data_IF_289699478415
#
_entry.id   IF_289699478415
#
_cell.length_a   1.000
_cell.length_b   1.000
_cell.length_c   1.000
_cell.angle_alpha   90.00
_cell.angle_beta   90.00
_cell.angle_gamma   90.00
#
_symmetry.space_group_name_H-M   'P 1'
#
loop_
_entity.id
_entity.type
_entity.pdbx_description
1 polymer ?
#
# COMPACT_ATOMS: atom_id res chain seq x y z
N UNK A 1 -11.66 -17.15 -19.46
CA UNK A 1 -11.32 -18.34 -17.99
C UNK A 1 -10.13 -16.72 -17.78
N UNK A 2 -8.88 -16.54 -18.22
CA UNK A 2 -8.02 -16.11 -17.96
C UNK A 2 -8.51 -14.53 -17.89
N UNK A 3 -9.15 -13.77 -18.33
CA UNK A 3 -9.50 -12.38 -18.20
C UNK A 3 -10.36 -12.46 -16.79
N UNK A 4 -11.76 -13.46 -16.17
CA UNK A 4 -11.93 -13.80 -15.09
C UNK A 4 -10.68 -13.36 -13.69
N UNK A 5 -9.58 -14.12 -14.20
CA UNK A 5 -8.43 -14.36 -13.25
C UNK A 5 -8.00 -13.03 -12.79
N UNK A 6 -7.88 -12.58 -14.66
CA UNK A 6 -6.78 -10.89 -14.07
C UNK A 6 -7.53 -10.16 -13.72
N UNK A 7 -9.05 -9.68 -13.32
CA UNK A 7 -9.52 -9.00 -13.10
C UNK A 7 -9.97 -9.39 -11.41
N UNK A 8 -9.75 -10.52 -11.38
CA UNK A 8 -9.88 -11.02 -9.84
C UNK A 8 -8.41 -10.70 -8.90
N UNK A 9 -7.56 -10.66 -9.67
CA UNK A 9 -6.43 -10.25 -9.59
C UNK A 9 -5.95 -8.82 -8.87
N UNK A 10 -6.43 -7.93 -10.26
CA UNK A 10 -6.61 -6.68 -9.81
C UNK A 10 -7.40 -6.11 -8.56
N UNK A 11 -8.36 -6.58 -8.50
CA UNK A 11 -9.13 -6.46 -7.58
C UNK A 11 -8.77 -6.61 -6.19
N UNK A 12 -8.05 -8.10 -5.81
CA UNK A 12 -6.92 -8.13 -4.86
C UNK A 12 -5.88 -7.13 -4.46
N UNK A 13 -5.29 -6.63 -5.65
CA UNK A 13 -4.15 -5.72 -5.87
C UNK A 13 -4.70 -4.64 -5.03
N UNK A 14 -5.94 -4.03 -5.56
CA UNK A 14 -6.49 -2.91 -5.02
C UNK A 14 -6.52 -3.02 -3.18
N UNK A 15 -7.58 -4.02 -2.75
CA UNK A 15 -7.58 -4.24 -1.83
C UNK A 15 -6.18 -4.29 -0.64
N UNK A 16 -5.34 -4.98 -1.20
CA UNK A 16 -4.10 -5.03 -0.66
C UNK A 16 -3.52 -3.89 -0.55
N UNK A 17 -3.38 -2.78 -1.50
CA UNK A 17 -2.81 -2.07 -1.80
C UNK A 17 -3.42 -0.61 -0.99
N UNK A 18 -4.71 -1.08 -0.39
CA UNK A 18 -5.70 -0.01 0.36
C UNK A 18 -4.69 -0.46 1.96
N UNK A 19 -5.53 -1.23 1.95
CA UNK A 19 -4.40 -1.69 3.68
C UNK A 19 -3.11 -1.54 3.88
N UNK A 20 -2.20 -1.38 3.37
CA UNK A 20 -0.61 -1.02 3.36
C UNK A 20 -1.17 0.62 3.47
N UNK A 21 -1.91 1.51 2.77
CA UNK A 21 -1.85 2.67 2.95
C UNK A 21 -2.88 3.13 4.17
N UNK A 22 -3.27 2.28 4.69
CA UNK A 22 -4.00 2.21 6.49
C UNK A 22 -2.75 1.98 7.43
N UNK A 23 -2.13 1.16 7.00
CA UNK A 23 -0.69 1.00 7.77
C UNK A 23 0.19 2.39 7.73
N UNK A 24 0.25 2.58 6.68
CA UNK A 24 1.22 3.43 6.72
C UNK A 24 0.92 5.15 7.25
N UNK A 25 -0.31 5.33 7.26
CA UNK A 25 -0.46 6.69 7.40
C UNK A 25 -0.86 6.94 9.07
N UNK A 26 0.04 7.33 9.64
CA UNK A 26 -0.38 7.42 11.14
C UNK A 26 -1.77 7.77 11.84
N UNK A 27 -2.53 8.90 10.98
CA UNK A 27 -3.70 9.23 10.88
C UNK A 27 -5.30 8.12 11.39
N UNK A 28 -4.49 7.13 10.63
CA UNK A 28 -5.34 5.77 9.89
C UNK A 28 -4.99 4.37 11.01
N UNK A 29 -3.78 4.39 11.51
CA UNK A 29 -2.67 2.98 11.67
C UNK A 29 -3.11 3.07 13.15
N UNK A 30 -3.82 3.79 13.99
CA UNK A 30 -4.16 3.37 15.00
C UNK A 30 -2.73 3.42 16.41
N UNK A 31 -2.01 4.26 16.28
CA UNK A 31 -0.65 4.64 17.38
C UNK A 31 0.86 3.83 16.55
N UNK A 32 0.26 3.55 15.25
CA UNK A 32 1.78 3.25 14.33
C UNK A 32 2.93 4.45 14.28
N UNK A 33 3.76 4.24 13.96
CA UNK A 33 4.75 5.19 13.75
C UNK A 33 4.65 5.45 12.03
N UNK A 34 4.50 6.54 11.49
CA UNK A 34 4.06 7.09 10.24
C UNK A 34 5.33 6.05 8.72
N UNK A 35 4.78 5.32 7.89
CA UNK A 35 5.69 4.50 7.42
C UNK A 35 6.28 3.54 8.25
N UNK A 36 6.16 3.28 8.94
CA UNK A 36 6.37 2.59 10.08
C UNK A 36 7.67 2.19 10.15
N UNK A 37 8.10 3.23 10.48
CA UNK A 37 9.98 3.56 10.91
C UNK A 37 10.00 3.89 12.38
N UNK A 38 10.97 3.54 13.08
CA UNK A 38 11.06 3.78 13.93
C UNK A 38 11.78 5.20 14.50
N UNK A 39 12.60 6.07 13.55
CA UNK A 39 12.88 7.22 13.62
C UNK A 39 12.15 8.52 12.49
N UNK A 40 11.03 8.56 12.55
CA UNK A 40 10.47 9.43 11.34
C UNK A 40 11.09 10.60 11.10
N UNK A 41 11.02 11.16 9.99
CA UNK A 41 11.13 12.30 9.02
C UNK A 41 12.97 12.62 8.93
N UNK A 42 14.30 11.48 9.79
CA UNK A 42 15.11 11.42 9.62
C UNK A 42 14.87 10.02 8.31
N UNK A 43 14.28 8.85 8.86
CA UNK A 43 14.03 7.22 7.80
C UNK A 43 12.88 7.75 7.37
N UNK A 44 12.76 7.36 6.05
CA UNK A 44 11.46 7.21 5.20
C UNK A 44 10.80 6.05 5.23
N UNK A 45 10.87 4.91 5.93
CA UNK A 45 10.49 3.39 6.62
C UNK A 45 10.23 3.17 5.09
N UNK A 46 8.85 2.76 4.74
CA UNK A 46 7.74 2.24 4.00
C UNK A 46 7.32 3.53 2.53
N UNK A 47 7.78 4.35 2.94
CA UNK A 47 7.82 5.61 1.58
C UNK A 47 7.51 5.01 0.59
N UNK A 48 8.91 4.30 0.41
CA UNK A 48 8.53 4.48 -1.18
C UNK A 48 8.53 3.25 -1.13
N UNK A 49 7.76 1.81 -0.62
CA UNK A 49 6.88 0.55 -0.83
C UNK A 49 5.70 0.88 -0.96
N UNK A 50 5.10 1.97 -0.22
CA UNK A 50 4.02 2.42 -0.12
C UNK A 50 3.53 3.06 -1.90
N UNK A 51 4.17 4.03 -2.21
CA UNK A 51 4.66 3.94 -3.89
C UNK A 51 4.45 3.42 -5.16
N UNK A 52 5.60 2.60 -4.56
CA UNK A 52 5.74 1.19 -5.67
C UNK A 52 4.35 0.66 -5.58
N UNK A 53 3.59 0.37 -4.54
CA UNK A 53 2.63 -0.40 -4.88
C UNK A 53 1.04 0.06 -5.12
N UNK A 54 1.27 1.41 -5.15
CA UNK A 54 0.22 2.49 -5.40
C UNK A 54 0.51 2.37 -6.77
N UNK A 55 1.80 2.69 -7.56
CA UNK A 55 1.45 2.48 -8.55
C UNK A 55 1.01 1.33 -9.63
N UNK A 56 1.96 0.12 -9.03
CA UNK A 56 1.41 -1.24 -9.39
C UNK A 56 -0.11 -1.42 -9.47
N UNK A 57 -1.23 -1.01 -8.59
CA UNK A 57 -2.08 -1.09 -8.08
C UNK A 57 -3.15 0.02 -9.69
N UNK A 58 -2.19 0.89 -10.24
CA UNK A 58 -2.69 2.05 -11.05
C UNK A 58 -2.48 1.22 -12.15
N UNK A 59 -1.54 0.45 -12.46
CA UNK A 59 -1.36 -0.18 -14.06
C UNK A 59 -2.15 -1.22 -14.17
N UNK A 60 -2.53 -1.99 -12.70
CA UNK A 60 -3.25 -3.11 -12.77
C UNK A 60 -4.28 -3.05 -13.24
N UNK A 61 -5.11 -1.28 -12.82
CA UNK A 61 -6.33 -1.05 -12.86
C UNK A 61 -6.74 -0.63 -14.37
#
# INVERSE_FOLDING_TARGET
AADMIALALSEIGAISQRRIALMVDPTLSHDLPPFLTPDPGLNSGFMIAEVTTAALMSENK
#
